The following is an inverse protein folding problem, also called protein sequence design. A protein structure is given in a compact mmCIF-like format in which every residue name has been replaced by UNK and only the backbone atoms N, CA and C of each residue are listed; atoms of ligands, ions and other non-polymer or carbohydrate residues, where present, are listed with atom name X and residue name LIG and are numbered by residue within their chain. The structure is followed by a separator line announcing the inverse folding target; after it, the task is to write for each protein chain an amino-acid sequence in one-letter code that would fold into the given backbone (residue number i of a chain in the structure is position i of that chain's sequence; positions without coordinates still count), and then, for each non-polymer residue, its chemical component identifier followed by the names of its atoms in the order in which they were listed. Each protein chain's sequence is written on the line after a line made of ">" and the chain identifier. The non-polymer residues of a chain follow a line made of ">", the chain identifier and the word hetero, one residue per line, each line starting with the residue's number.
data_IF_269471552338
#
_entry.id   IF_269471552338
#
_cell.length_a   1.000
_cell.length_b   1.000
_cell.length_c   1.000
_cell.angle_alpha   90.00
_cell.angle_beta   90.00
_cell.angle_gamma   90.00
#
_symmetry.space_group_name_H-M   'P 1'
#
loop_
_entity.id
_entity.type
_entity.pdbx_description
1 polymer ?
#
# COMPACT_ATOMS: atom_id res chain seq x y z
N UNK A 1 14.32 -14.56 -16.03
CA UNK A 1 14.01 -14.51 -14.72
C UNK A 1 13.85 -13.07 -13.66
N UNK A 2 13.43 -13.03 -12.50
CA UNK A 2 12.78 -11.80 -12.10
C UNK A 2 14.21 -11.03 -12.29
N UNK A 3 15.06 -10.60 -11.77
CA UNK A 3 16.52 -9.88 -12.29
C UNK A 3 16.11 -9.39 -13.59
N UNK A 4 16.22 -10.10 -15.01
CA UNK A 4 15.69 -9.55 -15.78
C UNK A 4 14.96 -8.54 -16.24
N UNK A 5 13.98 -8.47 -15.30
CA UNK A 5 12.63 -7.44 -15.50
C UNK A 5 12.58 -6.34 -14.48
N UNK A 6 13.44 -6.39 -13.22
CA UNK A 6 13.65 -5.12 -12.54
C UNK A 6 14.07 -3.79 -13.34
N UNK A 7 14.86 -3.92 -14.01
CA UNK A 7 14.96 -2.49 -14.74
C UNK A 7 13.78 -1.53 -15.48
N UNK A 8 12.98 -2.86 -16.06
CA UNK A 8 11.67 -2.20 -16.59
C UNK A 8 11.03 -2.10 -15.44
N UNK A 9 10.77 -2.51 -13.85
CA UNK A 9 9.66 -2.53 -13.33
C UNK A 9 10.04 -1.44 -12.35
N UNK A 10 11.50 -1.15 -11.83
CA UNK A 10 12.03 -0.21 -10.91
C UNK A 10 11.61 1.51 -11.89
N UNK A 11 12.24 1.30 -13.27
CA UNK A 11 12.14 2.54 -13.92
C UNK A 11 10.95 2.76 -14.57
N UNK A 12 10.37 2.12 -15.29
CA UNK A 12 9.10 2.12 -16.13
C UNK A 12 7.82 2.57 -14.98
N UNK A 13 7.73 1.73 -13.97
CA UNK A 13 6.61 1.75 -13.26
C UNK A 13 6.95 2.42 -11.51
N UNK A 14 8.21 2.69 -11.48
CA UNK A 14 8.35 3.51 -10.16
C UNK A 14 9.22 4.86 -10.35
N UNK A 15 9.58 5.22 -11.77
CA UNK A 15 10.69 6.07 -12.01
C UNK A 15 11.90 5.93 -11.24
N UNK A 16 12.30 5.01 -10.89
CA UNK A 16 13.97 4.97 -9.92
C UNK A 16 15.08 4.09 -11.21
N UNK A 17 15.34 5.05 -11.49
CA UNK A 17 16.85 5.01 -12.46
C UNK A 17 18.34 5.44 -12.19
N UNK A 18 18.47 5.73 -10.53
CA UNK A 18 19.68 6.09 -9.73
C UNK A 18 19.31 5.79 -7.95
N UNK A 19 20.24 6.21 -7.57
CA UNK A 19 20.57 6.11 -6.05
C UNK A 19 19.52 6.88 -5.73
N UNK A 20 19.76 8.28 -5.98
CA UNK A 20 18.86 9.08 -5.52
C UNK A 20 17.14 8.46 -5.42
N UNK A 21 16.66 8.51 -6.90
CA UNK A 21 15.78 8.11 -6.94
C UNK A 21 15.03 7.03 -6.08
N UNK A 22 15.65 6.31 -6.08
CA UNK A 22 15.39 5.21 -4.81
C UNK A 22 15.34 5.65 -3.98
N UNK A 23 16.25 6.64 -3.10
CA UNK A 23 16.06 6.85 -1.51
C UNK A 23 14.82 7.59 -1.53
N UNK A 24 14.27 8.90 -2.74
CA UNK A 24 13.28 9.67 -2.61
C UNK A 24 12.34 8.93 -2.61
N UNK A 25 12.08 7.29 -3.55
CA UNK A 25 10.60 6.80 -3.12
C UNK A 25 10.63 6.51 -1.82
N UNK A 26 11.93 5.45 -1.44
CA UNK A 26 11.52 4.65 -0.34
C UNK A 26 11.13 5.96 0.91
N UNK A 27 12.03 7.01 1.15
CA UNK A 27 11.48 7.78 1.76
C UNK A 27 10.24 8.69 1.40
N UNK A 28 9.44 8.98 0.53
CA UNK A 28 8.21 9.06 0.15
C UNK A 28 7.45 8.21 0.79
N UNK A 29 7.86 6.64 0.57
CA UNK A 29 6.68 5.43 1.09
C UNK A 29 6.75 5.60 2.91
N UNK A 30 7.83 5.61 3.34
CA UNK A 30 7.84 5.63 4.58
C UNK A 30 7.42 6.89 5.76
N UNK A 31 7.83 8.28 5.10
CA UNK A 31 7.05 9.23 5.41
C UNK A 31 5.65 9.53 5.34
N UNK A 32 5.33 9.79 3.85
CA UNK A 32 4.08 9.77 3.16
C UNK A 32 3.11 8.97 3.27
N UNK A 33 3.47 8.20 1.96
CA UNK A 33 2.76 6.97 1.35
C UNK A 33 0.97 7.17 0.62
N UNK A 34 0.48 6.34 0.60
CA UNK A 34 -0.88 6.16 1.01
C UNK A 34 -2.03 6.85 2.03
N UNK A 35 -0.94 6.63 3.49
CA UNK A 35 -1.69 6.86 4.56
C UNK A 35 -1.50 8.32 5.15
N UNK A 36 -0.86 9.13 3.93
CA UNK A 36 -1.07 10.35 4.47
C UNK A 36 -2.84 10.83 3.43
N UNK A 37 -3.07 10.23 2.24
CA UNK A 37 -4.52 10.64 2.07
C UNK A 37 -5.79 9.62 2.77
N UNK A 38 -5.70 8.90 3.25
CA UNK A 38 -6.27 7.97 3.68
C UNK A 38 -7.66 8.51 4.90
N UNK A 39 -7.17 9.22 5.74
CA UNK A 39 -8.04 9.56 6.61
C UNK A 39 -9.11 10.70 5.88
N UNK A 40 -8.39 11.14 5.33
CA UNK A 40 -9.90 12.14 4.12
C UNK A 40 -10.56 11.57 3.11
N UNK A 41 -9.53 10.37 2.76
CA UNK A 41 -10.32 9.37 1.72
C UNK A 41 -11.96 8.66 2.73
N UNK A 42 -11.36 8.32 3.98
CA UNK A 42 -12.31 7.49 4.87
C UNK A 42 -13.29 8.45 5.14
N UNK A 43 -13.10 10.02 5.43
CA UNK A 43 -14.00 11.17 5.60
C UNK A 43 -14.89 11.43 4.50
N UNK A 44 -14.14 11.38 3.52
CA UNK A 44 -14.93 11.65 2.21
C UNK A 44 -16.07 10.36 1.97
N UNK A 45 -15.93 9.17 1.83
CA UNK A 45 -15.99 8.15 2.00
C UNK A 45 -17.45 7.88 2.73
N UNK A 46 -17.29 9.00 4.12
CA UNK A 46 -19.17 8.89 4.93
C UNK A 46 -19.84 9.87 4.59
N UNK A 47 -19.12 10.61 3.54
CA UNK A 47 -20.37 11.80 2.84
C UNK A 47 -21.15 11.20 1.63
N UNK A 48 -22.59 11.72 1.57
CA UNK A 48 -23.26 11.46 0.33
C UNK A 48 -22.87 12.68 -0.71
N UNK A 49 -22.75 13.58 -0.43
CA UNK A 49 -22.75 14.42 -0.86
C UNK A 49 -21.46 14.87 -1.53
N UNK A 50 -21.25 14.88 -2.77
CA UNK A 50 -19.95 15.16 -3.88
C UNK A 50 -19.30 16.47 -3.14
N UNK A 51 -19.98 17.75 -3.36
CA UNK A 51 -19.50 19.03 -3.07
C UNK A 51 -18.97 18.98 -1.61
N UNK A 52 -19.54 17.83 -0.92
CA UNK A 52 -18.83 18.37 0.72
C UNK A 52 -17.65 17.29 0.39
N UNK A 53 -17.81 16.27 -0.16
CA UNK A 53 -16.32 15.14 -0.43
C UNK A 53 -15.16 16.00 -1.20
N UNK A 54 -15.55 16.85 -2.14
CA UNK A 54 -14.98 17.61 -2.90
C UNK A 54 -14.13 18.69 -1.79
N UNK A 55 -15.02 19.71 -1.07
CA UNK A 55 -14.22 20.30 0.04
C UNK A 55 -13.08 19.94 1.01
N UNK A 56 -13.25 18.16 1.30
CA UNK A 56 -12.29 17.77 2.03
C UNK A 56 -10.93 17.91 1.33
N UNK A 57 -10.85 17.21 0.07
CA UNK A 57 -10.00 17.21 -0.77
C UNK A 57 -9.16 18.62 -0.81
N UNK A 58 -10.23 19.62 -1.10
CA UNK A 58 -9.38 20.81 -1.30
C UNK A 58 -8.96 21.75 -0.27
N UNK A 59 -9.23 21.29 0.86
CA UNK A 59 -8.73 21.72 2.47
C UNK A 59 -7.97 21.40 3.22
N UNK A 60 -7.65 20.18 2.56
CA UNK A 60 -6.50 19.46 2.78
C UNK A 60 -5.34 19.15 2.06
N UNK A 61 -5.52 19.24 0.70
CA UNK A 61 -4.41 18.73 -0.43
C UNK A 61 -3.83 20.33 -0.43
N UNK A 62 -2.41 20.16 -0.47
CA UNK A 62 -1.78 22.02 -0.94
C UNK A 62 -1.05 21.43 -2.41
N UNK A 63 -1.10 20.79 -3.11
CA UNK A 63 -1.05 20.79 -4.60
C UNK A 63 -1.72 20.02 -5.61
N UNK A 64 -1.57 20.04 -6.56
CA UNK A 64 -2.89 19.78 -7.55
C UNK A 64 -2.46 18.30 -7.70
N UNK A 65 -0.91 17.61 -7.50
CA UNK A 65 -0.08 16.36 -7.56
C UNK A 65 -1.70 15.71 -6.35
N UNK A 66 -1.30 16.06 -5.09
CA UNK A 66 -1.79 15.56 -3.85
C UNK A 66 -3.19 15.60 -4.09
N UNK A 67 -3.68 16.26 -4.69
CA UNK A 67 -5.72 16.92 -5.03
C UNK A 67 -5.77 15.77 -5.98
N UNK A 68 -4.82 15.30 -7.30
CA UNK A 68 -5.33 13.90 -8.12
C UNK A 68 -5.17 12.84 -7.63
N UNK A 69 -4.17 12.67 -6.62
CA UNK A 69 -3.82 11.06 -5.86
C UNK A 69 -4.92 11.03 -5.36
N UNK A 70 -5.45 12.22 -4.17
CA UNK A 70 -6.23 11.59 -3.17
C UNK A 70 -7.93 11.38 -3.81
N UNK A 71 -8.36 12.07 -4.74
CA UNK A 71 -9.72 11.84 -5.91
C UNK A 71 -9.37 10.71 -6.46
N UNK A 72 -8.57 10.54 -6.83
CA UNK A 72 -7.86 9.19 -7.88
C UNK A 72 -8.04 7.61 -6.27
N UNK A 73 -7.74 7.67 -5.28
CA UNK A 73 -7.51 6.98 -4.67
C UNK A 73 -8.89 6.91 -3.76
N UNK A 74 -9.92 7.98 -3.64
CA UNK A 74 -11.16 7.76 -3.43
C UNK A 74 -12.25 7.46 -4.24
N UNK A 75 -11.76 7.70 -5.43
CA UNK A 75 -13.02 6.72 -6.60
C UNK A 75 -12.71 5.88 -7.05
N UNK A 76 -11.30 4.96 -6.70
CA UNK A 76 -10.84 3.19 -6.75
C UNK A 76 -11.63 2.74 -5.16
N UNK A 77 -11.67 3.52 -4.27
CA UNK A 77 -12.12 2.81 -3.08
C UNK A 77 -13.96 2.68 -3.50
N UNK A 78 -14.22 4.08 -3.96
CA UNK A 78 -15.93 3.82 -3.94
C UNK A 78 -16.61 2.47 -4.95
N UNK A 79 -15.57 2.33 -6.02
CA UNK A 79 -15.57 1.00 -7.07
C UNK A 79 -15.59 -0.34 -6.97
N UNK A 80 -14.48 -0.24 -5.46
CA UNK A 80 -14.42 -1.81 -5.20
C UNK A 80 -14.89 -2.07 -3.86
N UNK A 81 -15.16 -1.06 -2.74
CA UNK A 81 -15.43 -1.35 -1.60
C UNK A 81 -16.77 -2.65 -1.08
N UNK A 82 -17.55 -2.59 -2.37
CA UNK A 82 -17.83 -3.56 -2.42
C UNK A 82 -17.67 -5.26 -2.84
N UNK A 83 -16.61 -4.94 -4.26
CA UNK A 83 -15.28 -6.19 -4.10
C UNK A 83 -14.64 -6.69 -2.67
N UNK A 84 -14.31 -5.80 -1.98
CA UNK A 84 -13.70 -5.87 -1.08
C UNK A 84 -14.48 -6.85 0.39
N UNK A 85 -15.50 -6.08 0.13
CA UNK A 85 -16.65 -6.87 1.07
C UNK A 85 -16.97 -8.11 0.64
N UNK A 86 -17.12 -8.79 -0.47
CA UNK A 86 -17.36 -9.94 -1.33
C UNK A 86 -16.60 -10.89 -1.17
N UNK A 87 -14.93 -10.59 -1.32
CA UNK A 87 -13.97 -11.14 -1.15
C UNK A 87 -13.04 -11.11 0.48
N UNK A 88 -14.27 -10.87 1.33
CA UNK A 88 -13.64 -10.99 2.40
C UNK A 88 -12.52 -10.05 2.68
N UNK A 89 -11.94 -9.12 2.44
CA UNK A 89 -11.25 -8.34 2.85
C UNK A 89 -11.44 -7.55 4.19
N UNK A 90 -12.68 -6.77 4.24
CA UNK A 90 -13.73 -5.98 5.07
C UNK A 90 -15.03 -6.58 5.31
N UNK A 91 -15.03 -6.21 6.05
CA UNK A 91 -17.04 -6.87 6.40
C UNK A 91 -17.66 -5.55 6.76
N UNK A 92 -17.15 -4.54 7.36
CA UNK A 92 -17.89 -3.38 7.06
C UNK A 92 -16.84 -2.03 7.28
N UNK A 93 -17.35 -0.92 6.95
CA UNK A 93 -16.72 0.47 6.68
C UNK A 93 -15.73 0.78 7.64
N UNK A 94 -16.14 -0.20 8.78
CA UNK A 94 -15.32 0.35 10.15
C UNK A 94 -13.67 -0.44 10.01
N UNK A 95 -13.80 -1.21 9.50
CA UNK A 95 -12.29 -2.35 9.14
C UNK A 95 -11.90 -1.81 7.92
N UNK A 96 -12.34 -0.61 7.45
CA UNK A 96 -11.22 0.11 6.60
C UNK A 96 -10.60 1.16 7.22
N UNK A 97 -10.93 1.32 8.54
CA UNK A 97 -9.95 2.17 9.25
C UNK A 97 -9.37 1.69 10.28
N UNK A 98 -10.05 0.15 10.82
CA UNK A 98 -9.28 -0.56 11.29
C UNK A 98 -7.83 -1.10 11.00
N UNK A 99 -8.02 -1.77 9.65
CA UNK A 99 -6.74 -1.82 8.91
C UNK A 99 -6.06 -1.13 8.29
N UNK A 100 -6.69 0.08 8.04
CA UNK A 100 -5.73 1.18 7.15
C UNK A 100 -5.24 0.91 6.18
N UNK A 101 -3.85 1.46 5.25
CA UNK A 101 -3.35 1.17 4.27
C UNK A 101 -1.81 0.94 4.96
N UNK A 102 -1.65 1.66 5.57
CA UNK A 102 0.06 0.83 6.17
C UNK A 102 0.99 -0.44 6.21
N UNK A 103 -0.08 -1.57 5.48
CA UNK A 103 0.60 -3.00 4.89
C UNK A 103 0.91 -2.44 3.20
N UNK A 104 -0.03 -1.87 2.69
CA UNK A 104 0.83 -1.16 0.91
C UNK A 104 2.05 -0.72 1.13
N UNK A 105 2.06 0.37 1.68
CA UNK A 105 3.31 1.14 1.59
C UNK A 105 4.44 0.45 2.71
N UNK A 106 4.24 -0.05 3.62
CA UNK A 106 5.39 -0.85 3.93
C UNK A 106 5.56 -2.01 2.97
N UNK A 107 4.81 -3.00 2.71
CA UNK A 107 4.86 -3.85 1.11
C UNK A 107 5.47 -3.40 0.59
N UNK A 108 5.43 -2.08 0.05
CA UNK A 108 6.39 -1.00 -1.44
C UNK A 108 7.20 -1.44 -0.85
N UNK A 109 7.86 -0.38 0.26
CA UNK A 109 9.05 -0.53 0.76
C UNK A 109 9.66 -1.75 1.09
N UNK A 110 9.48 -2.85 1.06
CA UNK A 110 10.24 -3.93 1.35
C UNK A 110 10.69 -4.23 -0.25
N UNK A 111 9.76 -4.14 -1.00
CA UNK A 111 9.83 -4.64 -2.17
C UNK A 111 11.42 -3.43 -2.83
N UNK A 112 10.82 -2.70 -2.31
CA UNK A 112 11.58 -1.51 -3.24
C UNK A 112 12.82 -1.43 -3.06
N UNK A 113 13.47 -1.55 -1.71
CA UNK A 113 14.49 -1.89 -0.95
C UNK A 113 15.50 -2.97 -1.69
N UNK A 114 14.27 -4.26 -1.50
CA UNK A 114 15.10 -5.45 -2.12
C UNK A 114 15.25 -5.23 -3.72
N UNK A 115 14.53 -5.04 -4.31
CA UNK A 115 14.98 -4.44 -5.04
C UNK A 115 16.31 -3.42 -6.18
N UNK A 116 16.19 -2.48 -5.38
CA UNK A 116 17.11 -1.56 -5.81
C UNK A 116 18.43 -1.95 -5.04
N UNK A 117 18.57 -2.44 -3.88
CA UNK A 117 19.53 -3.51 -4.16
C UNK A 117 19.86 -4.16 -5.10
N UNK A 118 19.39 -5.18 -5.57
CA UNK A 118 19.49 -6.17 -6.66
C UNK A 118 20.09 -5.15 -8.06
N UNK A 119 19.52 -4.13 -7.82
CA UNK A 119 20.30 -3.47 -8.57
C UNK A 119 21.33 -2.45 -8.72
N UNK A 120 22.38 -2.86 -7.26
CA UNK A 120 22.66 -1.86 -6.91
C UNK A 120 22.95 -0.34 -6.97
N UNK A 121 21.57 0.09 -6.55
CA UNK A 121 21.14 1.32 -6.62
C UNK A 121 20.97 1.70 -4.84
N UNK A 122 20.95 0.38 -4.12
CA UNK A 122 21.31 0.47 -2.76
C UNK A 122 22.60 -0.42 -2.52
N UNK A 123 22.83 -0.01 -1.15
CA UNK A 123 23.95 -0.97 -0.56
C UNK A 123 23.25 -2.04 -0.13
N UNK A 124 23.72 -3.12 0.90
CA UNK A 124 22.59 -4.11 1.64
C UNK A 124 22.41 -3.47 3.17
N UNK A 125 23.08 -2.59 3.64
CA UNK A 125 23.17 -1.95 4.59
C UNK A 125 21.81 -0.89 4.42
N UNK A 126 21.75 -0.40 3.29
CA UNK A 126 21.28 0.71 3.45
C UNK A 126 19.88 0.09 3.25
N UNK A 127 19.62 -0.94 2.35
CA UNK A 127 18.02 -1.78 2.12
C UNK A 127 17.57 -2.54 3.17
N UNK A 128 18.44 -2.81 4.39
CA UNK A 128 18.36 -3.17 5.76
C UNK A 128 17.58 -2.35 6.09
N UNK A 129 18.15 -0.79 6.50
CA UNK A 129 17.80 -0.04 7.44
C UNK A 129 16.27 0.33 6.87
N UNK A 130 15.79 0.42 5.29
CA UNK A 130 14.73 0.38 5.12
C UNK A 130 13.52 -0.58 5.66
N UNK A 131 14.13 -1.56 5.39
CA UNK A 131 12.94 -2.91 5.85
C UNK A 131 12.34 -2.65 7.08
N UNK A 132 13.74 -2.69 8.38
CA UNK A 132 13.56 -2.70 9.37
C UNK A 132 13.05 -0.75 9.45
N UNK A 133 13.04 -0.04 9.26
CA UNK A 133 12.12 0.89 9.55
C UNK A 133 10.40 0.15 9.26
N UNK A 134 10.36 0.11 7.94
CA UNK A 134 9.05 -0.73 7.31
C UNK A 134 8.56 -1.59 8.49
N UNK A 135 9.36 -2.25 8.99
CA UNK A 135 9.01 -3.89 10.39
C UNK A 135 8.88 -2.69 11.14
N UNK A 136 9.26 -2.02 11.81
CA UNK A 136 8.63 -1.19 13.06
C UNK A 136 7.36 -0.50 12.73
N UNK A 137 7.25 0.35 11.41
CA UNK A 137 6.08 0.86 11.10
C UNK A 137 4.88 -0.36 11.53
N UNK A 138 4.98 -0.99 10.99
CA UNK A 138 3.87 -2.23 10.61
C UNK A 138 3.83 -3.17 11.63
N UNK A 139 4.61 -3.33 12.92
CA UNK A 139 4.49 -3.74 13.77
C UNK A 139 3.77 -2.40 15.27
N UNK A 140 3.97 -1.62 14.94
CA UNK A 140 3.32 -0.32 15.69
C UNK A 140 1.37 -0.26 15.12
N UNK A 141 1.08 -0.67 14.33
CA UNK A 141 0.23 -0.65 14.01
C UNK A 141 -0.93 -2.35 13.99
N UNK A 142 -0.19 -3.17 13.61
CA UNK A 142 -0.46 -4.63 13.54
C UNK A 142 -0.24 -5.91 14.57
N UNK A 143 -0.89 -6.27 14.36
CA UNK A 143 -0.99 -7.64 16.01
C UNK A 143 -0.73 -8.77 14.75
N UNK A 144 -1.18 -8.94 13.75
CA UNK A 144 -0.93 -10.23 12.78
C UNK A 144 -0.46 -9.65 11.66
N UNK A 145 -0.21 -11.11 10.64
CA UNK A 145 0.00 -11.52 9.40
C UNK A 145 -1.31 -11.30 8.70
N UNK A 146 -2.88 -11.47 8.84
CA UNK A 146 -3.90 -11.07 8.70
C UNK A 146 -3.94 -9.88 8.59
N UNK A 147 -4.04 -9.24 9.95
CA UNK A 147 -4.44 -7.10 9.74
C UNK A 147 -3.27 -6.56 8.56
N UNK A 148 -2.17 -7.15 8.45
CA UNK A 148 -1.35 -6.50 7.81
C UNK A 148 -1.64 -6.35 6.18
N UNK A 149 -1.68 -8.27 5.81
CA UNK A 149 -2.32 -8.82 4.74
C UNK A 149 -3.79 -7.81 3.70
N UNK A 150 -4.62 -7.62 5.02
CA UNK A 150 -5.78 -6.98 4.34
C UNK A 150 -5.85 -5.26 4.53
N UNK A 151 -4.54 -5.00 5.07
CA UNK A 151 -3.91 -3.66 5.02
C UNK A 151 -3.32 -3.57 3.78
N UNK A 152 -3.04 -4.18 3.07
CA UNK A 152 -2.55 -4.41 1.54
C UNK A 152 -3.03 -4.63 0.74
N UNK A 153 -4.09 -5.23 1.11
CA UNK A 153 -5.65 -5.13 -0.37
C UNK A 153 -6.28 -4.29 -0.58
N UNK A 154 -6.33 -3.35 0.85
CA UNK A 154 -7.16 -1.89 0.81
C UNK A 154 -6.54 -1.02 0.17
N UNK A 155 -5.24 -1.15 0.47
CA UNK A 155 -4.00 0.14 -0.46
C UNK A 155 -4.10 -0.51 -1.72
N UNK A 156 -3.86 -1.59 -1.87
CA UNK A 156 -3.39 -1.35 -3.02
C UNK A 156 -4.77 -1.58 -4.49
N UNK A 157 -6.30 -1.56 -3.52
CA UNK A 157 -7.35 -1.31 -4.23
C UNK A 157 -7.90 -0.01 -4.24
N UNK A 158 -6.95 1.14 -3.15
CA UNK A 158 -6.97 2.31 -3.69
C UNK A 158 -5.91 2.77 -4.98
N UNK A 159 -5.14 1.98 -4.96
CA UNK A 159 -4.03 2.56 -6.15
C UNK A 159 -4.89 1.82 -7.46
N UNK A 160 -5.53 0.70 -7.70
CA UNK A 160 -5.24 -0.20 -9.13
C UNK A 160 -6.85 0.12 -9.32
N UNK A 161 -8.26 0.55 -8.39
CA UNK A 161 -9.48 -0.05 -8.39
C UNK A 161 -9.41 -1.08 -9.16
N UNK A 162 -10.54 -1.53 -9.66
CA UNK A 162 -11.04 -2.55 -10.01
C UNK A 162 -9.37 -3.75 -10.98
N UNK A 163 -8.78 -2.73 -11.71
CA UNK A 163 -7.67 -3.04 -12.38
C UNK A 163 -6.46 -3.64 -11.71
N UNK A 164 -6.83 -3.56 -10.17
CA UNK A 164 -5.75 -4.21 -9.27
C UNK A 164 -6.18 -5.88 -8.66
N UNK A 165 -7.03 -6.67 -9.40
CA UNK A 165 -7.03 -7.61 -9.25
C UNK A 165 -7.45 -8.05 -7.94
N UNK A 166 -8.30 -7.14 -6.85
CA UNK A 166 -8.05 -7.42 -5.38
C UNK A 166 -8.70 -8.86 -4.86
N UNK A 167 -9.81 -9.37 -5.91
CA UNK A 167 -10.06 -10.89 -5.03
C UNK A 167 -8.79 -12.14 -5.37
N UNK A 168 -8.28 -11.55 -6.35
CA UNK A 168 -6.83 -12.33 -6.28
C UNK A 168 -5.73 -12.35 -5.55
N UNK A 169 -5.67 -11.18 -4.98
CA UNK A 169 -4.80 -10.62 -4.18
C UNK A 169 -4.76 -11.59 -2.91
N UNK A 170 -6.69 -11.23 -2.90
CA UNK A 170 -7.14 -12.10 -1.16
C UNK A 170 -6.57 -13.09 -1.36
N UNK A 171 -6.92 -14.10 -2.25
CA UNK A 171 -6.65 -15.24 -2.16
C UNK A 171 -5.55 -15.89 -2.17
N UNK A 172 -4.16 -15.04 -2.48
CA UNK A 172 -2.70 -15.30 -2.45
C UNK A 172 -2.87 -14.63 -0.79
N UNK A 173 -3.43 -13.77 -0.20
CA UNK A 173 -2.70 -13.39 1.18
C UNK A 173 -3.74 -14.90 1.72
N UNK A 174 -4.53 -15.50 1.70
CA UNK A 174 -5.34 -16.41 2.42
C UNK A 174 -4.46 -17.84 1.97
N UNK A 175 -4.01 -18.03 1.21
CA UNK A 175 -2.83 -18.83 0.98
C UNK A 175 -1.78 -19.01 1.54
N UNK A 176 -1.10 -17.54 2.28
CA UNK A 176 0.29 -17.49 2.26
C UNK A 176 -0.26 -18.24 4.22
N UNK A 177 -1.46 -17.27 4.77
CA UNK A 177 -1.86 -17.38 5.80
C UNK A 177 -2.31 -18.78 6.23
N UNK A 178 -2.85 -19.83 5.58
CA UNK A 178 -3.00 -21.19 5.39
C UNK A 178 -2.05 -22.18 5.17
N UNK A 179 -1.14 -21.72 4.07
CA UNK A 179 -0.31 -23.15 3.77
C UNK A 179 1.03 -23.35 4.78
N UNK A 180 1.01 -24.28 5.18
CA UNK A 180 2.62 -24.97 6.11
C UNK A 180 3.50 -24.63 5.89
N UNK A 181 3.51 -24.51 4.47
CA UNK A 181 5.33 -23.91 3.90
C UNK A 181 5.59 -22.31 4.10
N UNK A 182 4.38 -21.49 4.21
CA UNK A 182 4.36 -20.48 4.47
C UNK A 182 5.31 -19.84 5.53
N UNK A 183 6.18 -18.79 5.06
CA UNK A 183 6.97 -17.95 5.87
C UNK A 183 5.63 -17.52 7.77
N UNK A 184 4.52 -16.81 6.72
CA UNK A 184 2.91 -16.59 8.14
C UNK A 184 2.53 -17.37 8.40
N UNK A 185 2.97 -18.67 8.23
CA UNK A 185 2.50 -19.95 9.04
C UNK A 185 3.23 -20.08 10.23
N UNK A 186 4.29 -20.41 9.60
CA UNK A 186 5.89 -20.12 10.36
C UNK A 186 6.35 -19.58 11.37
N UNK A 187 6.30 -18.13 11.02
CA UNK A 187 6.86 -17.33 11.94
C UNK A 187 5.90 -16.87 12.33
N UNK A 188 6.13 -16.32 14.06
CA UNK A 188 4.95 -15.49 14.06
C UNK A 188 5.03 -13.41 14.32
N UNK A 189 4.16 -13.42 13.71
CA UNK A 189 3.83 -12.18 14.17
C UNK A 189 4.79 -11.28 15.05
#
# INVERSE_FOLDING_TARGET
>A
GIKDTLPEILGQWWGIWSTKDAHQELDYLLSKGFRYYYPYVLQAFALQDTKQQDVIFQQNMTSQEDYNKITSQFQNLQETYDELVSCGVVTSREDLQHFGVTGWDTGRACFLARACCEMGYLTEEEAWSYIDKAYDMAHKEFTSWKEIAMSYVIGRSLWGGRKAYNSMMKNMADELLSNEKSPWVRYSW
#
